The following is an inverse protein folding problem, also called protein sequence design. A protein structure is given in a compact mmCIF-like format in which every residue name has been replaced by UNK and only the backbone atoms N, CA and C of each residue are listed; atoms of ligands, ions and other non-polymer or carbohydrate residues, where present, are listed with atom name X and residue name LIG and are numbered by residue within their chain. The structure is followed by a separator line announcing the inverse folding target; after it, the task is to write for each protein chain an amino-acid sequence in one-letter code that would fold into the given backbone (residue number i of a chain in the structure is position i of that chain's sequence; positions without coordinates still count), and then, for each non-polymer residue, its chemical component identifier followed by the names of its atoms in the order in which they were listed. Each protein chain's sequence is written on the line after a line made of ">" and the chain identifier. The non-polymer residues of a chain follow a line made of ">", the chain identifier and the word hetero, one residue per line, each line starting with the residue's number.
data_IF_431617937341
#
_entry.id   IF_431617937341
#
_cell.length_a   1.000
_cell.length_b   1.000
_cell.length_c   1.000
_cell.angle_alpha   90.00
_cell.angle_beta   90.00
_cell.angle_gamma   90.00
#
_symmetry.space_group_name_H-M   'P 1'
#
loop_
_entity.id
_entity.type
_entity.pdbx_description
1 polymer ?
#
# COMPACT_ATOMS: atom_id res chain seq x y z
N UNK A 1 17.11 -0.64 -15.86
CA UNK A 1 15.75 0.20 -15.19
C UNK A 1 14.53 0.46 -15.93
N UNK A 2 13.32 0.07 -15.73
CA UNK A 2 12.01 1.01 -16.33
C UNK A 2 11.15 1.18 -15.11
N UNK A 3 10.54 2.15 -14.74
CA UNK A 3 9.52 2.61 -13.92
C UNK A 3 8.46 1.04 -14.23
N UNK A 4 7.48 0.85 -13.49
CA UNK A 4 6.27 0.15 -13.42
C UNK A 4 5.49 0.39 -12.45
N UNK A 5 4.14 -0.18 -12.79
CA UNK A 5 2.95 -0.17 -12.00
C UNK A 5 2.57 -1.14 -11.49
N UNK A 6 2.35 -1.54 -10.58
CA UNK A 6 1.53 -2.25 -9.57
C UNK A 6 0.15 -2.48 -9.08
N UNK A 7 -0.86 -3.16 -9.41
CA UNK A 7 -1.69 -2.66 -9.02
C UNK A 7 -2.26 -3.85 -7.45
N UNK A 8 -2.66 -2.98 -6.29
CA UNK A 8 -3.42 -3.90 -5.84
C UNK A 8 -4.57 -4.24 -5.72
N UNK A 9 -5.59 -5.23 -5.74
CA UNK A 9 -6.89 -5.29 -6.09
C UNK A 9 -7.63 -6.34 -5.05
N UNK A 10 -6.91 -7.14 -4.19
CA UNK A 10 -7.57 -7.37 -3.01
C UNK A 10 -7.01 -7.11 -1.83
N UNK A 11 -7.75 -7.16 -1.01
CA UNK A 11 -7.24 -6.96 0.75
C UNK A 11 -6.72 -8.50 1.31
N UNK A 12 -6.86 -9.53 0.46
CA UNK A 12 -5.94 -10.64 1.34
C UNK A 12 -4.15 -10.17 1.54
N UNK A 13 -4.10 -11.01 2.19
CA UNK A 13 -2.05 -10.71 2.87
C UNK A 13 -1.28 -10.85 1.90
N UNK A 14 -1.66 -11.94 0.86
CA UNK A 14 -1.00 -13.07 0.15
C UNK A 14 -1.49 -13.39 -1.39
N UNK A 15 -0.63 -13.75 -2.34
CA UNK A 15 -1.46 -13.90 -3.43
C UNK A 15 -1.45 -12.92 -4.74
N UNK A 16 -2.13 -13.14 -5.75
CA UNK A 16 -2.12 -12.45 -6.86
C UNK A 16 -2.78 -11.23 -6.62
N UNK A 17 -2.61 -10.02 -7.15
CA UNK A 17 -2.95 -8.61 -6.41
C UNK A 17 -3.04 -8.02 -4.99
N UNK A 18 -2.84 -8.96 -4.26
CA UNK A 18 -2.28 -8.67 -3.16
C UNK A 18 -0.71 -7.25 -2.57
N UNK A 19 -0.99 -6.51 -1.60
CA UNK A 19 -0.11 -5.68 -1.42
C UNK A 19 1.13 -6.33 -1.24
N UNK A 20 1.36 -7.87 -0.44
CA UNK A 20 2.17 -7.97 -0.55
C UNK A 20 3.14 -8.41 -1.89
N UNK A 21 2.05 -8.85 -2.57
CA UNK A 21 2.72 -9.25 -4.16
C UNK A 21 3.53 -8.15 -4.91
N UNK A 22 2.56 -7.05 -5.10
CA UNK A 22 3.17 -5.86 -5.28
C UNK A 22 4.55 -5.24 -4.97
N UNK A 23 4.61 -5.70 -3.66
CA UNK A 23 5.81 -5.45 -2.83
C UNK A 23 6.90 -5.94 -3.91
N UNK A 24 6.86 -7.57 -3.61
CA UNK A 24 7.86 -8.33 -4.49
C UNK A 24 8.36 -8.23 -5.51
N UNK A 25 7.32 -7.37 -6.60
CA UNK A 25 7.14 -7.57 -8.39
C UNK A 25 8.12 -6.05 -7.75
N UNK A 26 7.78 -5.11 -6.99
CA UNK A 26 8.67 -3.81 -7.25
C UNK A 26 10.20 -4.17 -7.02
N UNK A 27 10.22 -4.51 -5.64
CA UNK A 27 11.64 -5.04 -5.04
C UNK A 27 12.46 -5.95 -6.37
N UNK A 28 12.17 -6.62 -7.16
CA UNK A 28 12.50 -7.29 -7.67
C UNK A 28 12.86 -6.42 -9.71
N UNK A 29 11.78 -5.82 -9.47
CA UNK A 29 12.44 -4.51 -10.13
C UNK A 29 13.35 -3.48 -10.27
N UNK A 30 14.45 -2.90 -11.12
CA UNK A 30 15.07 -1.58 -10.71
C UNK A 30 14.54 -0.64 -11.74
N UNK A 31 13.93 0.20 -10.93
CA UNK A 31 13.43 1.44 -10.98
C UNK A 31 12.63 1.60 -9.93
N UNK A 32 11.80 3.51 -10.61
CA UNK A 32 11.84 3.91 -9.61
C UNK A 32 9.62 3.35 -10.05
N UNK A 33 9.41 1.97 -9.19
CA UNK A 33 8.23 1.43 -9.21
C UNK A 33 6.92 2.30 -8.07
N UNK A 34 5.71 2.32 -8.94
CA UNK A 34 4.61 2.51 -8.06
C UNK A 34 3.65 1.62 -7.90
N UNK A 35 2.95 1.39 -6.55
CA UNK A 35 1.91 1.03 -6.07
C UNK A 35 0.67 1.72 -6.21
N UNK A 36 -0.10 1.20 -7.07
CA UNK A 36 -1.53 1.61 -6.72
C UNK A 36 -3.04 0.91 -6.24
N UNK A 37 -4.07 1.36 -5.56
CA UNK A 37 -4.81 -0.09 -5.25
C UNK A 37 -6.12 0.63 -5.94
N UNK A 38 -6.60 -0.40 -6.87
CA UNK A 38 -8.08 -0.55 -7.28
C UNK A 38 -8.76 -1.49 -7.00
N UNK A 39 -8.82 -1.96 -5.14
CA UNK A 39 -9.79 -2.74 -4.80
C UNK A 39 -11.54 -2.52 -4.95
N UNK A 40 -12.22 -3.39 -5.09
CA UNK A 40 -13.57 -3.63 -5.66
C UNK A 40 -13.84 -3.72 -3.91
N UNK A 41 -15.27 -2.62 -4.06
CA UNK A 41 -16.05 -2.80 -3.01
C UNK A 41 -16.48 -1.46 -2.37
N UNK A 42 -17.15 -1.21 -0.95
CA UNK A 42 -17.81 0.11 -0.78
C UNK A 42 -17.20 0.54 0.62
N UNK A 43 -16.77 1.58 1.60
CA UNK A 43 -16.03 1.37 2.71
C UNK A 43 -14.87 1.89 2.35
N UNK A 44 -13.95 1.40 3.61
CA UNK A 44 -12.57 1.56 3.92
C UNK A 44 -12.00 -0.41 3.68
N UNK A 45 -10.72 -0.89 2.50
CA UNK A 45 -10.48 -1.66 2.42
C UNK A 45 -9.22 -2.27 3.46
N UNK A 46 -9.87 -2.94 3.98
CA UNK A 46 -9.14 -3.51 5.42
C UNK A 46 -8.05 -4.58 4.81
N UNK A 47 -6.74 -4.25 4.45
CA UNK A 47 -5.90 -4.91 4.11
C UNK A 47 -4.99 -5.70 5.79
N UNK A 48 -5.87 -7.03 6.02
CA UNK A 48 -5.21 -7.44 7.29
C UNK A 48 -4.03 -8.49 7.07
N UNK A 49 -2.84 -7.95 7.67
CA UNK A 49 -1.49 -8.62 7.93
C UNK A 49 -1.43 -9.55 8.28
N UNK A 50 -1.28 -11.48 7.66
CA UNK A 50 -0.76 -12.19 8.82
C UNK A 50 0.17 -12.42 9.23
N UNK A 51 2.02 -11.59 8.80
CA UNK A 51 2.49 -11.39 8.78
C UNK A 51 3.18 -10.32 8.65
N UNK A 52 4.71 -10.07 8.88
CA UNK A 52 5.32 -8.13 7.93
C UNK A 52 5.12 -8.48 6.53
N UNK A 53 5.16 -7.46 6.08
CA UNK A 53 5.66 -7.23 4.69
C UNK A 53 6.96 -7.26 4.36
N UNK A 54 7.14 -7.98 3.39
CA UNK A 54 8.44 -8.14 2.60
C UNK A 54 9.42 -6.21 2.79
N UNK A 55 10.53 -5.80 3.63
CA UNK A 55 11.36 -4.73 3.50
C UNK A 55 11.05 -4.64 1.72
N UNK A 56 11.15 -2.97 1.78
CA UNK A 56 11.19 -1.83 0.55
C UNK A 56 12.75 -2.31 0.25
N UNK A 57 13.42 -2.55 -0.78
CA UNK A 57 14.82 -3.00 -1.38
C UNK A 57 15.22 -2.26 -2.55
N UNK A 58 14.03 -1.82 -3.22
CA UNK A 58 13.83 -1.07 -4.56
C UNK A 58 13.29 0.59 -3.95
N UNK A 59 13.41 1.66 -5.04
CA UNK A 59 12.70 2.73 -4.88
C UNK A 59 11.16 2.61 -5.24
N UNK A 60 10.05 2.72 -4.48
CA UNK A 60 8.85 2.57 -4.98
C UNK A 60 7.62 3.57 -4.08
N UNK A 61 7.50 4.29 -4.66
CA UNK A 61 6.05 5.39 -4.43
C UNK A 61 4.79 4.02 -4.18
N UNK A 62 4.61 4.61 -2.69
CA UNK A 62 3.21 3.44 -2.22
C UNK A 62 2.48 4.36 -2.23
N UNK A 63 0.77 4.63 -3.33
CA UNK A 63 -0.12 5.92 -3.50
C UNK A 63 -1.71 5.26 -3.18
N UNK A 64 -1.70 5.37 -1.56
CA UNK A 64 -3.57 5.09 -1.54
C UNK A 64 -3.94 6.08 -1.58
N UNK A 65 -3.85 6.82 -2.41
CA UNK A 65 -5.16 7.98 -2.98
C UNK A 65 -5.41 7.00 -4.28
N UNK A 66 -4.51 6.42 -4.77
CA UNK A 66 -5.29 5.79 -6.71
C UNK A 66 -6.51 5.10 -5.98
N UNK A 67 -7.09 4.52 -4.48
CA UNK A 67 -8.17 3.93 -4.86
C UNK A 67 -9.12 4.58 -4.88
N UNK A 68 -10.33 4.06 -5.89
CA UNK A 68 -11.46 4.75 -6.46
C UNK A 68 -12.49 5.09 -4.78
N UNK A 69 -12.52 6.47 -4.88
CA UNK A 69 -13.48 7.14 -3.65
C UNK A 69 -11.97 7.76 -2.93
N UNK A 70 -10.63 7.62 -2.93
CA UNK A 70 -9.92 8.35 -1.86
C UNK A 70 -9.41 9.91 -2.45
N UNK A 71 -9.23 10.49 -1.64
CA UNK A 71 -9.08 11.94 -1.49
C UNK A 71 -7.75 12.32 -1.14
N UNK A 72 -7.06 13.30 -0.93
CA UNK A 72 -5.88 13.76 -0.79
C UNK A 72 -6.51 14.93 0.22
N UNK A 73 -6.16 15.54 1.66
CA UNK A 73 -7.10 17.16 2.01
C UNK A 73 -5.99 18.13 0.94
N UNK A 74 -7.31 18.89 0.55
CA UNK A 74 -6.76 20.14 -0.34
C UNK A 74 -6.87 21.17 0.97
N UNK A 75 -6.91 21.14 1.81
CA UNK A 75 -6.86 22.30 3.08
C UNK A 75 -5.44 21.90 4.02
N UNK A 76 -4.85 23.84 3.69
CA UNK A 76 -3.80 23.48 4.90
C UNK A 76 -4.01 23.78 6.64
N UNK A 77 -5.09 24.05 6.84
CA UNK A 77 -6.02 24.16 8.22
C UNK A 77 -6.96 23.35 8.61
N UNK A 78 -7.23 22.24 7.59
CA UNK A 78 -7.90 20.79 8.64
C UNK A 78 -8.14 19.97 7.46
N UNK A 79 -8.09 18.41 8.06
CA UNK A 79 -7.97 17.75 6.98
C UNK A 79 -9.28 17.27 6.45
N UNK A 80 -9.63 17.50 5.02
CA UNK A 80 -10.72 16.91 4.16
C UNK A 80 -10.22 15.67 3.41
N UNK A 81 -9.22 14.57 4.12
CA UNK A 81 -8.77 13.64 3.15
C UNK A 81 -9.22 12.29 3.04
N UNK A 82 -9.96 11.68 2.50
CA UNK A 82 -10.64 10.39 2.15
C UNK A 82 -9.62 9.55 2.21
N UNK A 83 -9.29 8.69 3.50
CA UNK A 83 -8.70 7.70 3.41
C UNK A 83 -9.62 6.52 3.24
N UNK A 84 -9.29 5.13 1.91
CA UNK A 84 -9.90 4.04 1.90
C UNK A 84 -9.11 2.68 2.20
N UNK A 85 -7.67 3.40 2.11
CA UNK A 85 -7.07 2.15 2.54
C UNK A 85 -6.57 2.10 3.91
N UNK A 86 -6.37 0.80 4.52
CA UNK A 86 -5.94 0.68 5.81
C UNK A 86 -5.76 -0.55 5.91
N UNK A 87 -4.16 -0.44 6.61
CA UNK A 87 -3.25 -1.51 6.56
C UNK A 87 -3.02 -1.86 8.06
N UNK A 88 -3.31 -2.89 8.25
CA UNK A 88 -3.27 -3.65 9.93
C UNK A 88 -2.57 -4.94 10.24
N UNK A 89 -1.87 -4.86 10.80
CA UNK A 89 -1.68 -6.47 11.57
C UNK A 89 -3.14 -7.22 11.79
N UNK A 90 -3.44 -8.48 11.93
CA UNK A 90 -3.91 -9.24 12.49
C UNK A 90 -4.58 -9.41 13.51
N UNK A 91 -3.27 -8.95 14.61
CA UNK A 91 -3.10 -9.26 15.92
C UNK A 91 -3.47 -7.41 16.20
N UNK A 92 -3.98 -7.78 17.10
CA UNK A 92 -4.57 -6.34 17.98
C UNK A 92 -4.04 -5.58 18.88
N UNK A 93 -1.93 -5.58 18.58
CA UNK A 93 -1.19 -4.89 19.47
C UNK A 93 -0.42 -4.98 18.36
N UNK A 94 -0.24 -5.21 17.12
CA UNK A 94 0.93 -4.89 16.28
C UNK A 94 1.20 -3.40 15.64
N UNK A 95 2.43 -3.15 15.93
CA UNK A 95 3.09 -2.19 15.09
C UNK A 95 2.54 -1.50 14.08
N UNK A 96 1.44 -0.71 13.44
CA UNK A 96 1.23 -0.32 12.12
C UNK A 96 2.76 -1.13 10.87
N UNK A 97 1.53 -1.96 10.12
CA UNK A 97 2.48 -2.84 9.16
C UNK A 97 3.28 -2.59 7.95
N UNK A 98 3.61 -1.18 8.20
CA UNK A 98 4.67 -0.23 7.17
C UNK A 98 5.86 -0.02 7.83
N UNK A 99 7.18 -1.04 7.94
CA UNK A 99 8.45 -0.88 8.22
C UNK A 99 8.56 0.36 7.52
N UNK A 100 9.08 1.24 7.64
CA UNK A 100 9.81 2.08 6.43
C UNK A 100 11.00 1.89 7.20
N UNK A 101 11.93 1.24 6.56
CA UNK A 101 13.78 0.60 6.99
C UNK A 101 13.97 1.95 6.95
N UNK A 102 14.37 2.74 7.83
CA UNK A 102 15.34 4.40 7.31
C UNK A 102 16.44 3.61 7.03
N UNK A 103 16.89 4.02 5.90
CA UNK A 103 18.17 4.36 5.07
C UNK A 103 18.92 5.42 5.74
N UNK A 104 20.04 5.52 6.74
CA UNK A 104 20.80 6.12 7.51
C UNK A 104 20.97 8.07 6.70
#
# INVERSE_FOLDING_TARGET
>A
ASAATYTVTTTSDSGAGSLRQAIIDANANSGLDEIHFNIAGSGVRNIALSSTLPGVTSPVLIDGYTQPGSSVSTSTLNSNAVILIDIHPLTAGGTSGLSFLNGS
#
